data_IF_819056226814
#
_entry.id   IF_819056226814
#
_cell.length_a   1.000
_cell.length_b   1.000
_cell.length_c   1.000
_cell.angle_alpha   90.00
_cell.angle_beta   90.00
_cell.angle_gamma   90.00
#
_symmetry.space_group_name_H-M   'P 1'
#
loop_
_entity.id
_entity.type
_entity.pdbx_description
1 polymer ?
#
# COMPACT_ATOMS: atom_id res chain seq x y z
N UNK A 1 0.35 24.68 -21.06
CA UNK A 1 0.82 23.81 -20.21
C UNK A 1 -0.06 24.24 -19.21
N UNK A 2 -0.89 23.36 -18.33
CA UNK A 2 -1.09 23.75 -17.37
C UNK A 2 -0.41 23.14 -15.82
N UNK A 3 -0.31 24.24 -15.45
CA UNK A 3 0.45 24.06 -14.23
C UNK A 3 -0.20 22.82 -13.08
N UNK A 4 1.07 21.91 -12.25
CA UNK A 4 0.84 21.15 -11.12
C UNK A 4 -0.04 21.86 -10.16
N UNK A 5 -1.02 21.40 -9.41
CA UNK A 5 -1.97 22.47 -8.19
C UNK A 5 -0.47 21.89 -7.06
N UNK A 6 -1.29 22.95 -6.28
CA UNK A 6 -0.17 23.29 -5.13
C UNK A 6 -0.65 22.16 -4.10
N UNK A 7 -1.57 21.81 -3.69
CA UNK A 7 -2.12 20.69 -2.73
C UNK A 7 -1.20 19.30 -3.39
N UNK A 8 -1.26 18.90 -4.54
CA UNK A 8 -0.61 17.91 -5.41
C UNK A 8 0.52 18.15 -5.00
N UNK A 9 1.15 19.04 -5.32
CA UNK A 9 2.72 19.18 -5.43
C UNK A 9 2.91 19.01 -3.92
N UNK A 10 2.06 19.93 -2.77
CA UNK A 10 2.51 19.82 -1.20
C UNK A 10 2.41 18.13 -1.14
N UNK A 11 1.67 17.22 -1.62
CA UNK A 11 1.39 15.78 -1.21
C UNK A 11 2.20 14.89 -1.76
N UNK A 12 2.96 15.28 -2.73
CA UNK A 12 4.45 14.55 -3.28
C UNK A 12 5.19 15.14 -2.84
N UNK A 13 5.71 16.21 -2.38
CA UNK A 13 6.62 16.72 -1.45
C UNK A 13 6.59 15.69 0.01
N UNK A 14 5.45 16.08 0.62
CA UNK A 14 5.25 15.37 1.66
C UNK A 14 5.69 14.01 1.86
N UNK A 15 4.73 13.27 0.93
CA UNK A 15 5.38 11.67 0.34
C UNK A 15 6.91 11.38 0.42
N UNK A 16 6.89 12.23 -0.15
CA UNK A 16 8.66 12.20 -0.72
C UNK A 16 9.42 11.94 0.71
N UNK A 17 9.21 12.88 1.44
CA UNK A 17 10.34 13.46 2.48
C UNK A 17 10.18 12.48 3.59
N UNK A 18 8.69 11.75 4.10
CA UNK A 18 8.40 11.16 4.60
C UNK A 18 8.94 9.46 4.34
N UNK A 19 8.43 9.21 3.04
CA UNK A 19 9.77 7.92 2.84
C UNK A 19 11.24 7.87 2.48
N UNK A 20 11.80 8.89 2.22
CA UNK A 20 13.04 8.98 2.47
C UNK A 20 13.71 8.94 3.89
N UNK A 21 12.94 10.09 4.49
CA UNK A 21 13.30 9.41 6.22
C UNK A 21 13.07 7.80 6.28
N UNK A 22 11.74 7.48 6.30
CA UNK A 22 11.27 6.10 6.75
C UNK A 22 12.51 5.03 6.19
N UNK A 23 12.90 5.21 5.15
CA UNK A 23 13.84 4.20 4.48
C UNK A 23 15.01 4.44 5.09
N UNK A 24 15.29 5.15 5.95
CA UNK A 24 16.87 5.35 6.64
C UNK A 24 16.99 5.71 8.14
N UNK A 25 15.65 5.60 8.55
CA UNK A 25 15.53 5.55 9.81
C UNK A 25 14.64 4.26 10.03
N UNK A 26 15.32 3.23 10.91
CA UNK A 26 13.85 2.48 11.42
C UNK A 26 13.35 2.64 12.54
N UNK A 27 13.47 3.48 13.37
CA UNK A 27 12.74 3.82 14.42
C UNK A 27 11.92 4.63 13.91
N UNK A 28 11.96 6.07 12.91
CA UNK A 28 10.90 6.82 12.23
C UNK A 28 10.17 5.77 11.92
N UNK A 29 10.51 4.82 11.12
CA UNK A 29 9.79 3.79 10.49
C UNK A 29 8.61 3.32 11.32
N UNK A 30 9.13 2.16 12.09
CA UNK A 30 8.30 1.71 13.22
C UNK A 30 7.65 2.54 13.52
N UNK A 31 7.73 3.75 14.61
CA UNK A 31 7.09 4.52 14.88
C UNK A 31 5.68 4.73 14.55
N UNK A 32 5.92 5.51 12.81
CA UNK A 32 4.67 5.66 12.07
C UNK A 32 4.03 4.73 11.52
N UNK A 33 4.66 3.64 10.82
CA UNK A 33 3.95 2.54 10.29
C UNK A 33 2.69 2.21 11.45
N UNK A 34 2.02 1.63 10.35
CA UNK A 34 0.07 1.19 10.87
C UNK A 34 0.55 -0.16 11.48
N UNK A 35 0.21 -0.02 12.65
CA UNK A 35 0.31 -1.76 13.37
C UNK A 35 -0.71 -1.48 14.53
N UNK A 36 -1.33 -2.63 14.65
CA UNK A 36 -2.84 -2.94 15.04
C UNK A 36 -3.20 -2.83 16.21
N UNK A 37 -2.06 -3.35 17.34
CA UNK A 37 -1.93 -3.21 18.97
C UNK A 37 -1.13 -1.88 18.85
N UNK A 38 -0.61 -1.40 17.98
CA UNK A 38 0.00 0.08 18.70
C UNK A 38 -1.35 0.87 18.35
N UNK A 39 -2.28 0.68 17.54
CA UNK A 39 -3.49 1.85 17.22
C UNK A 39 -4.80 1.15 18.51
N UNK A 40 -4.63 0.07 18.48
CA UNK A 40 -5.73 -0.42 19.58
C UNK A 40 -5.69 -0.26 21.01
N UNK A 41 -4.56 -1.07 21.39
CA UNK A 41 -4.13 -1.34 22.94
C UNK A 41 -3.65 0.07 23.23
N UNK A 42 -2.29 0.66 22.63
CA UNK A 42 -1.36 2.11 22.85
C UNK A 42 -2.00 3.15 22.67
N UNK A 43 -3.48 3.14 21.52
CA UNK A 43 -4.02 4.58 21.62
C UNK A 43 -3.31 5.45 20.67
N UNK A 44 -2.24 4.58 19.21
CA UNK A 44 -1.72 5.50 18.95
C UNK A 44 -2.00 6.15 17.68
N UNK A 45 -3.13 6.61 17.72
CA UNK A 45 -4.23 6.78 16.36
C UNK A 45 -3.33 7.92 15.44
N UNK A 46 -2.00 8.13 15.69
CA UNK A 46 -1.06 8.86 14.29
C UNK A 46 -0.55 7.77 13.46
N UNK A 47 -0.86 6.83 13.47
CA UNK A 47 -0.55 5.84 12.59
C UNK A 47 -1.25 5.35 11.71
N UNK A 48 -2.67 6.09 11.84
CA UNK A 48 -3.66 6.01 11.13
C UNK A 48 -3.50 6.84 9.99
N UNK A 49 -2.83 8.22 10.08
CA UNK A 49 -3.17 8.96 9.19
C UNK A 49 -0.93 8.69 8.60
N UNK A 50 -0.10 9.15 9.82
CA UNK A 50 1.00 8.72 9.21
C UNK A 50 1.85 7.33 8.21
N UNK A 51 1.41 6.60 8.56
CA UNK A 51 0.77 5.54 7.83
C UNK A 51 1.24 5.45 6.43
N UNK A 52 0.05 6.23 5.81
CA UNK A 52 -0.47 6.57 4.80
C UNK A 52 1.44 7.86 3.79
N UNK A 53 1.78 8.13 4.32
CA UNK A 53 3.08 8.63 4.01
C UNK A 53 4.36 7.85 3.71
N UNK A 54 4.52 6.73 4.32
CA UNK A 54 5.13 5.82 4.54
C UNK A 54 5.36 4.21 3.52
N UNK A 55 6.77 4.55 3.05
CA UNK A 55 6.59 3.31 1.79
C UNK A 55 7.59 2.04 1.74
N UNK A 56 7.36 1.06 1.64
CA UNK A 56 8.61 -0.14 2.21
C UNK A 56 9.98 0.01 1.14
N UNK A 57 9.48 0.38 -0.09
CA UNK A 57 10.68 0.74 -0.85
C UNK A 57 10.52 1.72 -1.95
N UNK A 58 11.28 2.02 -3.03
CA UNK A 58 11.67 3.11 -3.67
C UNK A 58 10.22 2.71 -4.79
N UNK A 59 10.11 1.15 -5.41
CA UNK A 59 9.10 1.36 -6.39
C UNK A 59 7.66 1.19 -5.81
N UNK A 60 7.51 0.55 -4.91
CA UNK A 60 5.60 0.76 -4.24
C UNK A 60 5.34 2.78 -3.86
N UNK A 61 6.88 3.34 -3.79
CA UNK A 61 6.26 4.72 -3.63
C UNK A 61 6.14 5.60 -5.39
N UNK A 62 7.11 5.24 -6.19
CA UNK A 62 6.71 5.57 -7.27
C UNK A 62 5.78 4.97 -8.03
N UNK A 63 4.83 4.00 -8.07
CA UNK A 63 3.73 3.47 -8.38
C UNK A 63 2.66 4.42 -7.95
N UNK A 64 2.78 4.71 -6.61
CA UNK A 64 1.77 5.72 -5.66
C UNK A 64 2.08 7.36 -5.73
N UNK A 65 3.06 7.87 -6.34
CA UNK A 65 3.19 8.90 -6.79
C UNK A 65 2.86 8.79 -8.30
N UNK A 66 2.90 8.26 -9.29
CA UNK A 66 2.93 8.31 -10.38
C UNK A 66 1.42 8.49 -10.67
N UNK A 67 0.77 7.68 -9.74
CA UNK A 67 -0.74 7.41 -10.09
C UNK A 67 -1.73 8.58 -8.78
N UNK A 68 -0.90 9.63 -7.92
CA UNK A 68 -1.15 10.46 -7.48
C UNK A 68 -1.41 11.65 -8.24
N UNK A 69 -0.30 11.71 -9.24
CA UNK A 69 0.68 12.80 -10.15
C UNK A 69 -1.02 12.64 -11.10
N UNK A 70 -0.73 11.38 -11.66
CA UNK A 70 -1.82 11.18 -12.73
C UNK A 70 -3.20 11.74 -12.62
N UNK A 71 -3.90 11.57 -11.36
CA UNK A 71 -5.38 11.34 -11.01
C UNK A 71 -5.62 12.65 -10.19
N UNK A 72 -4.50 13.27 -9.81
CA UNK A 72 -4.98 14.59 -8.73
C UNK A 72 -5.17 15.65 -9.63
N UNK A 73 -4.76 15.93 -10.67
CA UNK A 73 -5.09 17.30 -11.91
C UNK A 73 -6.13 17.65 -11.92
N UNK A 74 -6.64 16.35 -12.40
CA UNK A 74 -8.24 16.72 -12.80
C UNK A 74 -9.05 16.69 -11.79
N UNK A 75 -8.85 15.96 -10.68
CA UNK A 75 -9.64 16.39 -9.56
C UNK A 75 -9.59 17.69 -9.13
N UNK A 76 -8.29 18.28 -8.57
CA UNK A 76 -7.93 19.40 -7.31
C UNK A 76 -8.74 20.59 -8.89
N UNK A 77 -8.43 20.57 -10.18
CA UNK A 77 -9.51 21.66 -11.05
C UNK A 77 -10.41 21.20 -10.75
N UNK A 78 -10.92 20.48 -11.14
CA UNK A 78 -12.74 20.19 -10.66
C UNK A 78 -13.27 20.68 -9.09
N UNK A 79 -12.98 20.58 -8.07
CA UNK A 79 -13.54 19.95 -7.14
C UNK A 79 -12.57 21.27 -6.11
N UNK A 80 -11.76 21.86 -6.64
CA UNK A 80 -10.86 22.68 -5.79
C UNK A 80 -9.84 21.72 -4.75
N UNK A 81 -9.24 22.98 -4.16
CA UNK A 81 -7.86 22.50 -3.30
C UNK A 81 -8.98 21.81 -2.04
N UNK A 82 -9.81 22.44 -1.25
CA UNK A 82 -10.48 21.73 0.18
C UNK A 82 -10.64 20.82 -0.15
N UNK A 83 -11.33 20.26 -1.17
CA UNK A 83 -12.40 19.30 -1.61
C UNK A 83 -11.53 18.09 -2.07
N UNK A 84 -10.44 18.34 -2.67
CA UNK A 84 -9.47 17.52 -2.88
C UNK A 84 -8.50 16.95 -1.77
N UNK A 85 -8.60 17.64 -0.70
CA UNK A 85 -7.45 17.66 0.45
C UNK A 85 -8.29 16.70 1.45
N UNK A 86 -9.59 16.96 1.28
CA UNK A 86 -10.89 16.35 1.92
C UNK A 86 -11.12 14.73 1.62
N UNK A 87 -11.11 14.78 0.18
CA UNK A 87 -11.14 13.06 -0.67
C UNK A 87 -10.01 11.98 -0.59
N UNK A 88 -8.54 13.36 -0.38
CA UNK A 88 -7.43 12.36 -0.39
C UNK A 88 -7.47 11.83 1.29
N UNK A 89 -7.98 12.81 2.23
CA UNK A 89 -7.03 12.35 3.79
C UNK A 89 -8.23 11.15 3.93
N UNK A 90 -10.04 11.42 3.44
CA UNK A 90 -11.07 10.49 4.01
C UNK A 90 -10.52 9.09 3.48
N UNK A 91 -9.80 9.48 2.31
CA UNK A 91 -9.62 8.18 1.76
C UNK A 91 -8.66 7.29 2.09
N UNK A 92 -7.67 7.83 3.01
CA UNK A 92 -6.48 7.03 3.48
C UNK A 92 -6.67 7.09 4.50
N UNK A 93 -7.71 7.74 5.58
CA UNK A 93 -8.11 7.27 7.05
C UNK A 93 -8.83 6.15 6.72
N UNK A 94 -10.14 6.17 5.66
CA UNK A 94 -11.28 5.38 5.15
C UNK A 94 -10.75 4.00 4.94
N UNK A 95 -9.69 3.94 4.49
CA UNK A 95 -8.81 2.71 3.97
C UNK A 95 -8.15 2.06 4.80
N UNK A 96 -7.45 2.93 6.13
CA UNK A 96 -6.53 2.16 7.06
C UNK A 96 -7.61 1.69 8.59
N UNK A 97 -8.68 2.23 8.46
CA UNK A 97 -10.05 1.89 9.53
C UNK A 97 -10.72 0.81 9.07
N UNK A 98 -10.83 0.56 7.67
CA UNK A 98 -11.53 -0.82 7.11
C UNK A 98 -10.03 -2.27 7.20
N UNK A 99 -8.74 -1.66 7.43
CA UNK A 99 -8.00 -2.35 7.14
C UNK A 99 -7.91 -3.05 8.60
N UNK A 100 -8.35 -1.95 9.62
CA UNK A 100 -8.03 -1.98 11.02
C UNK A 100 -9.07 -3.15 11.54
N UNK A 101 -10.37 -2.60 10.81
CA UNK A 101 -11.18 -3.58 11.18
C UNK A 101 -11.40 -4.79 10.68
N UNK A 102 -11.09 -5.73 9.58
CA UNK A 102 -10.19 -6.75 9.22
C UNK A 102 -9.11 -7.31 10.29
N UNK A 103 -8.30 -6.86 10.48
CA UNK A 103 -7.21 -6.85 11.22
C UNK A 103 -7.24 -6.67 12.59
N UNK A 104 -8.34 -6.32 13.25
CA UNK A 104 -8.46 -6.06 14.69
C UNK A 104 -7.75 -7.40 15.04
N UNK A 105 -8.12 -8.72 14.98
CA UNK A 105 -7.45 -9.38 15.86
C UNK A 105 -6.28 -10.38 15.39
N UNK A 106 -5.69 -9.39 14.45
CA UNK A 106 -4.15 -9.59 14.37
C UNK A 106 -3.16 -8.76 14.99
N UNK A 107 -2.76 -9.19 16.01
CA UNK A 107 -2.22 -7.38 16.64
C UNK A 107 -0.62 -7.07 15.93
N UNK A 108 0.01 -8.54 14.97
CA UNK A 108 1.26 -8.23 14.42
C UNK A 108 1.07 -7.66 13.16
N UNK A 109 0.01 -7.28 12.42
CA UNK A 109 -0.49 -6.77 11.15
C UNK A 109 0.31 -5.20 11.08
N UNK A 110 0.45 -5.17 10.58
CA UNK A 110 1.35 -3.69 9.60
C UNK A 110 0.99 -3.23 8.72
N UNK A 111 0.92 -2.47 8.17
CA UNK A 111 0.80 -1.29 6.71
C UNK A 111 1.28 -0.65 6.54
N UNK A 112 1.62 0.29 5.55
CA UNK A 112 2.28 1.57 5.32
C UNK A 112 1.79 1.47 3.55
N UNK A 113 1.64 3.32 3.12
CA UNK A 113 1.70 3.16 1.65
C UNK A 113 0.32 3.91 1.69
N UNK A 114 0.62 5.29 0.50
CA UNK A 114 -0.52 6.39 0.53
C UNK A 114 -1.58 5.59 -0.74
N UNK A 115 -1.35 3.93 -0.99
CA UNK A 115 -2.11 3.45 -1.79
C UNK A 115 -3.91 3.48 -1.53
N UNK A 116 -4.27 3.35 -0.38
CA UNK A 116 -5.47 3.81 0.03
C UNK A 116 -6.33 4.89 -0.72
N UNK A 117 -5.42 6.16 -0.10
CA UNK A 117 -5.80 7.77 -0.51
C UNK A 117 -5.92 7.77 -1.92
N UNK A 118 -4.76 7.17 -2.70
CA UNK A 118 -4.42 7.07 -4.14
C UNK A 118 -5.29 6.10 -4.87
N UNK A 119 -6.05 5.12 -4.31
CA UNK A 119 -7.42 4.26 -4.29
C UNK A 119 -8.46 5.23 -4.08
N UNK A 120 -8.49 5.85 -4.03
CA UNK A 120 -9.87 6.72 -3.24
C UNK A 120 -10.01 8.09 -4.56
N UNK A 121 -8.61 8.25 -4.93
CA UNK A 121 -8.15 9.28 -5.86
C UNK A 121 -8.89 8.82 -7.55
N UNK A 122 -8.43 7.45 -7.58
CA UNK A 122 -8.95 6.85 -9.34
C UNK A 122 -10.39 6.41 -8.56
N UNK A 123 -10.98 6.13 -7.78
CA UNK A 123 -12.34 6.15 -7.68
C UNK A 123 -13.03 7.43 -7.91
N UNK A 124 -13.13 8.24 -7.63
CA UNK A 124 -13.83 9.50 -7.32
C UNK A 124 -13.55 9.87 -8.57
N UNK A 125 -12.41 9.85 -9.62
CA UNK A 125 -11.89 10.04 -11.13
C UNK A 125 -13.16 9.27 -12.23
N UNK A 126 -13.35 7.69 -11.67
CA UNK A 126 -14.42 6.88 -12.18
C UNK A 126 -15.30 8.09 -11.98
N UNK A 127 -16.24 8.09 -10.56
CA UNK A 127 -17.32 9.01 -10.56
C UNK A 127 -17.13 10.32 -11.35
N UNK A 128 -16.52 11.27 -11.49
CA UNK A 128 -16.59 12.37 -11.64
C UNK A 128 -16.42 12.45 -13.46
N UNK A 129 -15.87 11.56 -14.01
CA UNK A 129 -15.28 11.91 -15.46
C UNK A 129 -15.72 11.11 -16.10
N UNK A 130 -16.98 10.67 -16.47
CA UNK A 130 -17.60 9.31 -17.49
C UNK A 130 -16.80 9.48 -18.84
N UNK A 131 -16.42 8.11 -19.11
CA UNK A 131 -15.86 7.48 -20.26
C UNK A 131 -14.20 8.15 -20.37
N UNK A 132 -13.56 8.50 -19.26
CA UNK A 132 -12.44 8.48 -19.07
C UNK A 132 -11.68 6.77 -19.25
N UNK A 133 -10.29 6.88 -19.76
CA UNK A 133 -9.92 5.46 -20.18
C UNK A 133 -8.69 5.66 -18.90
N UNK A 134 -8.14 4.73 -18.40
CA UNK A 134 -6.72 4.41 -17.78
C UNK A 134 -5.90 3.68 -18.83
N UNK A 135 -4.81 4.26 -18.53
CA UNK A 135 -3.44 3.61 -19.32
C UNK A 135 -2.47 3.09 -18.44
N UNK A 136 -2.16 1.88 -18.56
CA UNK A 136 -1.26 1.06 -18.32
C UNK A 136 0.52 1.58 -18.46
N UNK A 137 1.18 1.93 -17.88
CA UNK A 137 2.41 2.78 -17.81
C UNK A 137 3.47 2.09 -18.63
N UNK A 138 3.58 0.59 -18.58
CA UNK A 138 4.05 -0.40 -19.20
C UNK A 138 3.96 -0.61 -20.79
N UNK A 139 2.26 -0.74 -20.65
CA UNK A 139 1.41 -0.81 -21.78
C UNK A 139 0.95 -0.16 -22.80
N UNK A 140 0.63 0.06 -23.84
CA UNK A 140 -0.12 1.13 -24.50
C UNK A 140 -1.69 0.52 -24.88
N UNK A 141 -2.28 0.06 -23.90
CA UNK A 141 -3.23 -0.22 -23.69
C UNK A 141 -4.07 0.74 -22.52
N UNK A 142 -5.38 0.91 -23.35
CA UNK A 142 -5.91 2.04 -22.60
C UNK A 142 -7.53 1.07 -22.14
N UNK A 143 -8.06 1.12 -20.72
CA UNK A 143 -9.27 0.76 -20.37
C UNK A 143 -10.34 1.53 -20.17
N UNK A 144 -11.75 1.54 -20.27
CA UNK A 144 -12.39 2.12 -19.81
C UNK A 144 -12.55 2.17 -18.55
N UNK A 145 -12.39 3.19 -17.43
CA UNK A 145 -12.21 3.60 -15.95
C UNK A 145 -13.34 2.94 -15.09
N UNK A 146 -14.38 2.63 -15.85
CA UNK A 146 -15.42 1.42 -14.74
C UNK A 146 -14.92 0.39 -15.24
N UNK A 147 -14.65 -0.65 -16.30
CA UNK A 147 -14.17 -1.18 -16.19
C UNK A 147 -13.29 -1.74 -15.06
N UNK A 148 -12.20 -1.03 -15.05
CA UNK A 148 -10.93 -0.77 -14.05
C UNK A 148 -11.53 -1.18 -13.07
N UNK A 149 -12.56 -0.21 -12.30
CA UNK A 149 -13.20 0.14 -11.23
C UNK A 149 -13.79 -0.73 -10.89
N UNK A 150 -14.70 -2.33 -11.30
CA UNK A 150 -15.32 -3.56 -11.30
C UNK A 150 -14.14 -4.80 -11.30
N UNK A 151 -13.09 -4.59 -12.15
CA UNK A 151 -12.31 -5.36 -12.04
C UNK A 151 -11.08 -5.47 -10.60
N UNK A 152 -10.75 -4.01 -10.89
CA UNK A 152 -10.18 -3.51 -9.31
C UNK A 152 -10.74 -3.87 -8.10
N UNK A 153 -12.32 -4.02 -7.40
CA UNK A 153 -13.32 -4.04 -6.31
C UNK A 153 -13.28 -5.63 -6.67
N UNK A 154 -13.35 -6.56 -8.08
CA UNK A 154 -13.63 -7.82 -7.69
C UNK A 154 -11.96 -8.57 -7.18
N UNK A 155 -11.09 -7.72 -7.94
CA UNK A 155 -9.51 -8.21 -7.63
C UNK A 155 -9.04 -8.21 -5.86
N UNK A 156 -9.35 -6.78 -5.38
CA UNK A 156 -9.21 -6.69 -4.16
C UNK A 156 -10.41 -7.80 -3.20
N UNK A 157 -11.24 -7.96 -3.63
CA UNK A 157 -11.89 -8.86 -2.72
C UNK A 157 -11.57 -10.31 -2.80
N UNK A 158 -11.01 -10.77 -3.80
CA UNK A 158 -10.41 -12.02 -3.94
C UNK A 158 -8.54 -11.97 -2.92
N UNK A 159 -8.32 -10.81 -3.26
CA UNK A 159 -6.98 -11.01 -2.60
C UNK A 159 -7.56 -11.01 -0.87
N UNK A 160 -8.42 -9.85 0.12
CA UNK A 160 -8.72 -10.07 1.17
C UNK A 160 -9.11 -11.44 1.30
N UNK A 161 -9.64 -12.43 0.65
CA UNK A 161 -10.03 -13.82 0.85
C UNK A 161 -8.94 -14.51 0.88
N UNK A 162 -8.52 -14.27 -0.13
CA UNK A 162 -6.91 -15.51 -0.64
C UNK A 162 -5.83 -15.45 0.17
N UNK A 163 -5.63 -14.33 1.22
CA UNK A 163 -4.36 -13.86 1.85
C UNK A 163 -2.67 -14.22 1.54
N UNK A 164 -2.94 -14.35 0.12
CA UNK A 164 -1.93 -15.08 -0.47
C UNK A 164 -0.35 -14.28 -0.95
N UNK A 165 -0.65 -12.44 -1.14
CA UNK A 165 0.12 -12.01 -1.20
C UNK A 165 0.43 -10.75 -0.03
N UNK A 166 1.24 -9.72 -0.52
CA UNK A 166 1.76 -8.90 0.80
C UNK A 166 1.11 -7.06 0.46
N UNK A 167 -0.14 -7.66 -0.59
CA UNK A 167 -0.90 -6.40 -0.56
C UNK A 167 -1.69 -5.67 0.28
N UNK A 168 -2.34 -4.58 0.44
CA UNK A 168 -3.50 -4.50 1.82
C UNK A 168 -4.49 -4.11 1.00
N UNK A 169 -5.15 -4.87 0.35
CA UNK A 169 -6.13 -5.11 -0.83
C UNK A 169 -7.54 -4.21 0.56
N UNK A 170 -7.40 -4.86 1.07
CA UNK A 170 -8.48 -3.96 2.27
C UNK A 170 -8.34 -2.67 2.60
N UNK A 171 -7.00 -2.26 2.54
CA UNK A 171 -6.52 -0.18 2.65
C UNK A 171 -7.38 0.44 1.27
N UNK A 172 -6.74 -0.48 0.22
CA UNK A 172 -7.20 -0.48 -0.91
C UNK A 172 -8.32 -0.19 -1.54
N UNK A 173 -9.16 -1.28 -1.27
CA UNK A 173 -10.76 -1.31 -1.42
C UNK A 173 -11.31 -0.11 -0.29
N UNK A 174 -11.00 -0.20 0.87
CA UNK A 174 -11.72 0.64 1.83
C UNK A 174 -11.46 2.26 1.37
N UNK A 175 -10.63 2.45 1.22
CA UNK A 175 -10.16 3.59 0.51
C UNK A 175 -10.84 4.46 -0.91
N UNK A 176 -11.17 3.31 -1.80
CA UNK A 176 -11.73 3.29 -3.21
C UNK A 176 -12.63 3.64 -2.68
N UNK A 177 -13.93 2.55 -2.01
CA UNK A 177 -15.50 3.15 -1.75
C UNK A 177 -15.22 4.70 -0.66
N UNK A 178 -14.57 4.87 0.00
CA UNK A 178 -14.59 6.57 0.46
C UNK A 178 -14.57 7.23 -0.22
N UNK A 179 -13.75 7.23 -1.20
CA UNK A 179 -13.46 8.12 -2.24
C UNK A 179 -14.18 8.45 -2.95
N UNK A 180 -14.93 7.25 -3.11
CA UNK A 180 -15.84 7.73 -4.62
C UNK A 180 -16.93 8.05 -3.41
N UNK A 181 -17.68 7.58 -2.59
CA UNK A 181 -18.49 8.36 -1.64
C UNK A 181 -18.29 9.45 -1.29
N UNK A 182 -17.65 10.27 -1.39
CA UNK A 182 -17.04 11.28 -1.10
C UNK A 182 -17.23 12.34 -1.67
N UNK A 183 -17.09 11.87 -3.46
CA UNK A 183 -17.12 11.88 -4.50
C UNK A 183 -18.66 12.81 -4.96
N UNK A 184 -19.06 11.51 -4.76
CA UNK A 184 -20.68 11.68 -4.72
C UNK A 184 -20.52 12.57 -3.56
N UNK A 185 -21.08 13.11 -2.53
CA UNK A 185 -21.40 13.56 -1.40
C UNK A 185 -20.87 15.21 -2.04
N UNK A 186 -19.68 15.29 -2.47
CA UNK A 186 -19.56 16.87 -3.01
C UNK A 186 -20.04 17.27 -4.21
N UNK A 187 -20.36 16.28 -5.54
CA UNK A 187 -20.65 16.16 -6.27
C UNK A 187 -22.07 15.40 -6.58
N UNK A 188 -23.20 15.15 -6.21
CA UNK A 188 -24.40 14.17 -6.02
C UNK A 188 -24.60 14.23 -7.72
N UNK A 189 -24.41 14.78 -8.31
CA UNK A 189 -25.40 14.96 -10.18
C UNK A 189 -24.30 13.27 -10.82
N UNK A 190 -23.55 13.54 -9.79
CA UNK A 190 -22.72 12.34 -10.60
C UNK A 190 -23.30 11.10 -10.41
N UNK A 191 -24.32 10.98 -9.51
CA UNK A 191 -24.93 9.75 -9.76
C UNK A 191 -26.20 9.69 -10.58
N UNK A 192 -26.29 10.64 -11.27
CA UNK A 192 -27.58 10.77 -12.75
C UNK A 192 -26.52 10.71 -13.95
N UNK A 193 -25.23 11.10 -13.69
CA UNK A 193 -24.59 11.30 -15.00
C UNK A 193 -23.99 9.73 -15.71
N UNK A 194 -23.33 8.98 -14.17
CA UNK A 194 -22.64 8.07 -14.43
C UNK A 194 -23.32 6.45 -13.44
N UNK A 195 -24.77 6.53 -13.62
CA UNK A 195 -25.23 5.56 -12.59
C UNK A 195 -25.01 4.12 -12.27
N UNK A 196 -24.79 4.02 -14.03
CA UNK A 196 -24.32 2.11 -14.34
C UNK A 196 -23.03 2.04 -13.96
N UNK A 197 -22.23 2.73 -13.70
CA UNK A 197 -20.80 2.34 -13.46
C UNK A 197 -20.57 2.81 -12.02
N UNK A 198 -21.39 3.53 -11.44
CA UNK A 198 -21.59 3.16 -9.81
C UNK A 198 -22.17 2.32 -9.32
N UNK A 199 -23.23 2.11 -10.11
CA UNK A 199 -24.00 0.73 -9.61
C UNK A 199 -23.08 -0.66 -9.94
N UNK A 200 -22.06 -0.83 -10.57
CA UNK A 200 -21.54 -1.79 -10.42
C UNK A 200 -20.49 -2.26 -9.67
N UNK A 201 -19.72 -0.65 -9.77
CA UNK A 201 -18.77 -0.44 -8.52
C UNK A 201 -19.26 -1.09 -7.05
N UNK A 202 -20.27 -0.02 -6.62
CA UNK A 202 -20.77 0.34 -5.41
C UNK A 202 -21.84 -1.07 -5.00
N UNK A 203 -22.22 -1.55 -5.78
CA UNK A 203 -22.80 -3.14 -5.19
C UNK A 203 -22.21 -4.09 -4.59
N UNK A 204 -21.21 -4.64 -5.45
CA UNK A 204 -20.68 -5.96 -4.91
C UNK A 204 -19.50 -5.06 -3.69
N UNK A 205 -19.05 -3.98 -4.31
CA UNK A 205 -18.32 -3.79 -2.45
C UNK A 205 -19.48 -3.26 -1.26
N UNK A 206 -20.50 -3.03 -1.84
CA UNK A 206 -21.36 -2.67 -0.33
C UNK A 206 -21.61 -4.11 -0.05
N UNK A 207 -21.91 -5.23 -0.83
CA UNK A 207 -22.23 -6.23 -0.29
C UNK A 207 -21.04 -7.03 0.42
N UNK A 208 -20.20 -6.82 0.15
CA UNK A 208 -18.84 -7.25 0.77
C UNK A 208 -18.73 -6.70 2.04
N UNK A 209 -18.65 -5.38 1.91
CA UNK A 209 -18.98 -5.18 3.60
C UNK A 209 -19.62 -5.16 4.68
N UNK A 210 -20.73 -5.70 3.84
CA UNK A 210 -21.96 -6.08 4.48
C UNK A 210 -21.78 -7.55 4.96
N UNK A 211 -21.38 -8.23 3.93
CA UNK A 211 -20.57 -9.82 4.45
C UNK A 211 -19.98 -9.90 5.92
N UNK A 212 -18.68 -8.94 5.65
CA UNK A 212 -17.96 -9.07 6.63
C UNK A 212 -18.30 -8.54 7.81
N UNK A 213 -19.11 -7.32 8.17
CA UNK A 213 -19.82 -6.88 8.98
C UNK A 213 -20.44 -7.95 9.85
N UNK A 214 -21.93 -8.63 9.16
CA UNK A 214 -22.78 -9.25 9.62
C UNK A 214 -22.39 -10.94 8.97
N UNK A 215 -21.60 -11.36 8.16
CA UNK A 215 -21.60 -13.15 8.33
C UNK A 215 -19.72 -13.22 8.02
N UNK A 216 -18.92 -12.45 8.60
CA UNK A 216 -17.31 -12.93 8.89
C UNK A 216 -17.03 -14.26 8.61
N UNK A 217 -17.77 -15.64 9.09
CA UNK A 217 -17.69 -16.48 9.28
C UNK A 217 -17.83 -17.03 7.35
N UNK A 218 -18.79 -16.69 6.36
CA UNK A 218 -18.48 -16.98 5.16
C UNK A 218 -17.63 -16.42 4.24
N UNK A 219 -16.69 -15.76 5.53
CA UNK A 219 -15.31 -15.26 4.46
C UNK A 219 -13.84 -15.70 4.35
N UNK A 220 -14.30 -16.24 5.99
CA UNK A 220 -13.30 -17.53 6.24
C UNK A 220 -12.60 -18.43 5.37
N UNK A 221 -11.88 -18.13 4.36
CA UNK A 221 -11.40 -19.59 3.90
C UNK A 221 -10.25 -20.26 4.80
N UNK A 222 -10.58 -21.31 4.84
CA UNK A 222 -9.40 -22.09 6.22
C UNK A 222 -8.46 -22.29 5.09
N UNK A 223 -7.09 -21.58 4.92
CA UNK A 223 -6.31 -22.23 3.58
C UNK A 223 -5.42 -23.19 4.79
N UNK A 224 -5.92 -24.56 4.46
CA UNK A 224 -4.69 -25.27 5.48
C UNK A 224 -3.39 -25.31 5.45
N UNK A 225 -2.96 -24.87 4.31
CA UNK A 225 -1.75 -24.73 3.22
C UNK A 225 -0.66 -23.14 4.19
N UNK A 226 -2.02 -22.27 5.37
CA UNK A 226 -1.47 -20.97 5.50
C UNK A 226 -0.23 -21.40 6.38
N UNK A 227 0.95 -21.51 6.08
CA UNK A 227 2.10 -21.16 6.57
C UNK A 227 1.95 -19.75 7.43
N UNK A 228 1.43 -19.38 8.49
CA UNK A 228 1.91 -18.33 9.06
C UNK A 228 3.20 -18.22 8.49
N UNK A 229 3.59 -16.65 8.14
CA UNK A 229 5.05 -16.83 7.31
C UNK A 229 5.52 -16.55 8.50
N UNK A 230 6.33 -16.93 9.48
CA UNK A 230 7.14 -16.39 10.38
C UNK A 230 7.55 -14.92 10.46
N UNK A 231 7.06 -13.95 10.59
CA UNK A 231 7.61 -12.88 10.00
C UNK A 231 8.59 -12.16 11.37
N UNK A 232 10.14 -13.03 10.17
CA UNK A 232 10.85 -11.93 11.41
C UNK A 232 10.84 -10.82 11.43
N UNK A 233 11.05 -10.49 12.69
CA UNK A 233 11.42 -9.11 13.42
C UNK A 233 12.61 -8.77 12.84
N UNK A 234 12.85 -7.59 12.20
CA UNK A 234 14.01 -6.67 11.77
C UNK A 234 15.42 -7.38 12.59
N UNK A 235 15.26 -7.62 14.10
CA UNK A 235 16.37 -8.00 15.19
C UNK A 235 16.65 -9.16 14.49
N UNK A 236 15.32 -10.09 14.40
CA UNK A 236 15.73 -11.88 13.64
C UNK A 236 16.25 -11.47 12.51
N UNK A 237 15.51 -10.60 11.04
CA UNK A 237 16.60 -10.68 10.20
C UNK A 237 18.23 -10.01 10.22
N UNK A 238 18.03 -9.16 11.00
CA UNK A 238 19.50 -8.43 11.31
C UNK A 238 20.18 -9.33 11.44
N UNK A 239 19.76 -10.87 12.81
CA UNK A 239 21.36 -11.53 13.68
C UNK A 239 20.77 -12.45 12.87
N UNK A 240 19.80 -13.11 11.54
CA UNK A 240 19.94 -14.34 10.74
C UNK A 240 21.14 -13.90 9.80
N UNK A 241 21.33 -12.15 9.45
CA UNK A 241 21.97 -11.95 8.17
C UNK A 241 23.59 -11.80 8.75
N UNK A 242 23.02 -11.20 10.09
CA UNK A 242 25.01 -11.63 10.85
C UNK A 242 25.40 -12.51 10.60
N UNK A 243 25.12 -13.75 11.25
CA UNK A 243 24.94 -15.23 11.87
C UNK A 243 25.56 -15.83 9.96
N UNK A 244 24.79 -15.61 9.37
CA UNK A 244 25.41 -15.54 7.87
C UNK A 244 26.47 -15.49 7.52
N UNK A 245 27.04 -14.48 7.30
CA UNK A 245 27.92 -12.97 7.14
C UNK A 245 28.93 -14.10 7.95
N UNK A 246 28.90 -14.78 9.09
CA UNK A 246 29.96 -15.27 10.24
C UNK A 246 30.10 -16.61 9.64
N UNK A 247 29.39 -17.21 9.20
CA UNK A 247 28.86 -18.35 8.92
C UNK A 247 29.93 -18.71 7.28
N UNK A 248 29.85 -17.89 6.69
CA UNK A 248 30.50 -17.56 5.01
C UNK A 248 32.13 -17.17 5.63
N UNK A 249 32.21 -16.47 6.41
CA UNK A 249 33.36 -16.10 7.11
C UNK A 249 34.07 -16.94 7.40
N UNK A 250 33.68 -17.89 8.35
CA UNK A 250 34.28 -18.93 9.33
C UNK A 250 34.31 -20.30 7.90
N UNK A 251 33.81 -20.61 6.91
CA UNK A 251 34.00 -21.29 5.66
C UNK A 251 35.16 -21.07 4.96
N UNK A 252 35.11 -19.60 5.03
CA UNK A 252 37.02 -19.08 3.95
C UNK A 252 37.96 -19.23 4.73
N UNK A 253 37.69 -19.39 6.20
CA UNK A 253 38.86 -19.50 6.83
C UNK A 253 39.06 -20.68 7.56
N UNK A 254 38.34 -21.62 7.26
CA UNK A 254 38.72 -23.12 7.23
C UNK A 254 38.86 -23.31 5.83
N UNK A 255 39.28 -22.65 4.33
CA UNK A 255 39.48 -23.57 3.48
C UNK A 255 40.45 -22.34 3.38
N UNK A 256 41.24 -21.82 4.24
CA UNK A 256 42.21 -21.06 3.99
C UNK A 256 43.30 -22.09 4.76
N UNK A 257 42.76 -22.37 6.17
CA UNK A 257 43.50 -23.01 7.02
C UNK A 257 44.01 -24.54 6.67
N UNK A 258 42.60 -25.31 5.57
CA UNK A 258 43.18 -26.37 5.14
C UNK A 258 44.20 -26.56 3.91
N UNK A 259 43.87 -25.38 2.72
CA UNK A 259 44.45 -25.18 1.42
C UNK A 259 45.61 -23.78 1.33
N UNK A 260 45.49 -23.52 2.48
CA UNK A 260 45.95 -22.08 1.65
C UNK A 260 45.69 -21.14 1.17
N UNK A 261 46.09 -19.53 1.43
CA UNK A 261 45.45 -18.26 0.82
C UNK A 261 45.29 -18.60 -0.61
N UNK A 262 46.41 -18.95 -1.03
CA UNK A 262 46.53 -19.04 -2.84
C UNK A 262 45.51 -20.05 -3.19
N UNK A 263 44.72 -20.74 -2.71
CA UNK A 263 43.68 -21.40 -3.56
C UNK A 263 42.10 -20.68 -3.12
N UNK A 264 41.86 -19.38 -2.91
CA UNK A 264 41.05 -19.26 -2.37
C UNK A 264 40.57 -18.70 -4.15
N UNK A 265 39.55 -18.70 -4.53
CA UNK A 265 38.73 -18.13 -5.99
C UNK A 265 38.74 -16.71 -5.90
N UNK A 266 38.85 -15.69 -7.08
CA UNK A 266 38.81 -14.58 -6.88
C UNK A 266 37.75 -13.90 -6.09
N UNK A 267 36.27 -15.09 -6.83
CA UNK A 267 35.19 -14.41 -6.03
C UNK A 267 35.04 -14.58 -3.95
N UNK A 268 35.96 -15.58 -3.82
CA UNK A 268 35.70 -15.71 -2.47
C UNK A 268 36.88 -14.83 -1.59
N UNK A 269 37.85 -14.48 -2.84
CA UNK A 269 38.98 -13.00 -1.77
C UNK A 269 38.04 -11.88 -1.68
N UNK A 270 37.63 -11.45 -2.95
CA UNK A 270 36.83 -10.41 -2.42
C UNK A 270 35.91 -10.15 -1.60
N UNK A 271 35.08 -11.61 -1.44
CA UNK A 271 34.13 -11.37 -0.37
C UNK A 271 34.81 -11.62 1.37
N UNK A 272 35.91 -12.46 0.98
CA UNK A 272 36.75 -12.10 2.50
C UNK A 272 37.13 -10.55 2.79
N UNK A 273 37.36 -9.92 1.62
CA UNK A 273 37.45 -8.77 2.33
C UNK A 273 36.43 -7.41 2.41
N UNK A 274 35.33 -7.90 1.77
CA UNK A 274 34.19 -7.19 1.82
C UNK A 274 33.48 -7.68 3.65
N UNK A 275 33.69 -8.66 3.96
CA UNK A 275 33.51 -9.47 5.35
C UNK A 275 34.63 -9.06 6.37
N UNK A 276 35.70 -8.64 6.13
CA UNK A 276 36.65 -8.30 7.08
C UNK A 276 36.70 -6.49 7.44
N UNK A 277 35.56 -6.16 6.89
CA UNK A 277 35.54 -4.34 7.43
C UNK A 277 34.64 -4.25 8.34
#
# INVERSE_FOLDING_TARGET
MEEIGIATLSLLIANGIVTYKGLHDFTFFDNFSFNVDQILVNKDSKRLVASGFLHADWTRFAFNMITLYLFSRGLESSMGIPSFLILYFTSLIGGNLFALYIHRNHPDYTAIGASGAVSGLVFASIGLFPGMEIGFILLPIYIPAWLYGIAYVLYSIYGIKSQRDNIGHEAHLGGGIVGLLVAIMLNPSILTTNSLALSLILFPSLTFLFLVIKKPHLLIVENPFSRSKKVFTMEEKYNSNKASKQTELDTILDKINMKGYDKLTKKEKDKLKELSK
#
